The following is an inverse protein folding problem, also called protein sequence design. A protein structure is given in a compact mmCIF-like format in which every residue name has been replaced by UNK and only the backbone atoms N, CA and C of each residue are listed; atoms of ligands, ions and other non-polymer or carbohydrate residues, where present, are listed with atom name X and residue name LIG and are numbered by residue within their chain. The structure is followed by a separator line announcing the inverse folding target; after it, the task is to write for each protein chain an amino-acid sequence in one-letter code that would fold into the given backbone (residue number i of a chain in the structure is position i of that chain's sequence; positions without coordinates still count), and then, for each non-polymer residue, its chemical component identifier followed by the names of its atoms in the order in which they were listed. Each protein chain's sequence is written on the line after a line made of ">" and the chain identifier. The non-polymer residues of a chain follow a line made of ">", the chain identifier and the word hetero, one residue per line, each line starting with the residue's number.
data_IF_837164143995
#
_entry.id   IF_837164143995
#
_cell.length_a   1.000
_cell.length_b   1.000
_cell.length_c   1.000
_cell.angle_alpha   90.00
_cell.angle_beta   90.00
_cell.angle_gamma   90.00
#
_symmetry.space_group_name_H-M   'P 1'
#
loop_
_entity.id
_entity.type
_entity.pdbx_description
1 polymer ?
#
# COMPACT_ATOMS: atom_id res chain seq x y z
N UNK A 1 -176.61 43.67 25.60
CA UNK A 1 -175.04 44.57 25.53
C UNK A 1 -174.31 42.92 26.41
N UNK A 2 -173.54 41.54 25.46
CA UNK A 2 -172.85 40.64 25.99
C UNK A 2 -172.21 40.69 24.94
N UNK A 3 -172.44 40.88 23.86
CA UNK A 3 -171.02 40.29 22.25
C UNK A 3 -169.77 40.89 22.18
N UNK A 4 -169.90 42.83 23.09
CA UNK A 4 -168.82 43.87 22.58
C UNK A 4 -167.51 42.67 23.93
N UNK A 5 -167.54 42.99 24.75
CA UNK A 5 -166.72 42.34 25.78
C UNK A 5 -165.70 40.82 25.70
N UNK A 6 -166.85 40.41 24.74
CA UNK A 6 -166.47 38.81 24.39
C UNK A 6 -165.14 39.36 23.15
N UNK A 7 -165.16 39.78 21.92
CA UNK A 7 -164.48 40.00 21.00
C UNK A 7 -163.42 41.33 21.32
N UNK A 8 -163.70 42.18 22.42
CA UNK A 8 -162.62 42.70 23.19
C UNK A 8 -160.92 41.72 23.93
N UNK A 9 -161.75 40.73 24.91
CA UNK A 9 -161.03 39.84 24.98
C UNK A 9 -160.35 38.41 24.35
N UNK A 10 -161.28 38.64 22.99
CA UNK A 10 -160.18 37.54 22.63
C UNK A 10 -159.20 38.24 21.72
N UNK A 11 -159.43 39.21 20.58
CA UNK A 11 -158.93 40.56 20.08
C UNK A 11 -157.64 40.68 20.58
N UNK A 12 -157.58 40.87 22.41
CA UNK A 12 -156.47 40.86 23.80
C UNK A 12 -155.64 39.96 23.91
N UNK A 13 -156.12 38.51 23.68
CA UNK A 13 -155.55 37.31 24.30
C UNK A 13 -154.53 36.91 22.62
N UNK A 14 -155.59 36.98 21.44
CA UNK A 14 -154.99 37.22 19.71
C UNK A 14 -153.42 38.04 20.23
N UNK A 15 -153.54 39.39 20.29
CA UNK A 15 -152.46 40.09 20.21
C UNK A 15 -151.22 40.17 21.30
N UNK A 16 -151.62 39.26 22.40
CA UNK A 16 -150.10 38.84 23.47
C UNK A 16 -149.57 37.88 22.85
N UNK A 17 -150.58 36.40 22.71
CA UNK A 17 -150.36 35.41 21.34
C UNK A 17 -149.33 35.28 20.45
N UNK A 18 -149.88 36.86 19.52
CA UNK A 18 -148.76 37.28 18.37
C UNK A 18 -147.62 37.75 18.68
N UNK A 19 -147.33 38.58 20.29
CA UNK A 19 -146.25 39.67 20.52
C UNK A 19 -145.04 38.39 21.07
N UNK A 20 -146.19 37.62 22.24
CA UNK A 20 -145.11 36.90 22.79
C UNK A 20 -144.43 35.85 21.56
N UNK A 21 -145.32 35.21 20.24
CA UNK A 21 -144.36 34.42 19.15
C UNK A 21 -143.50 35.24 18.57
N UNK A 22 -143.54 37.01 18.14
CA UNK A 22 -142.69 37.27 17.33
C UNK A 22 -141.34 37.62 18.17
N UNK A 23 -141.61 37.66 19.69
CA UNK A 23 -140.41 37.67 20.62
C UNK A 23 -139.64 36.31 20.39
N UNK A 24 -140.38 35.38 21.04
CA UNK A 24 -139.90 33.89 20.49
C UNK A 24 -139.34 33.48 19.64
N UNK A 25 -139.29 34.36 17.95
CA UNK A 25 -139.33 34.26 16.95
C UNK A 25 -137.97 34.96 16.95
N UNK A 26 -137.60 36.18 17.43
CA UNK A 26 -136.72 36.96 17.33
C UNK A 26 -135.45 35.79 18.57
N UNK A 27 -136.06 35.50 19.35
CA UNK A 27 -135.17 34.76 20.76
C UNK A 27 -134.17 33.81 19.71
N UNK A 28 -135.29 32.91 19.13
CA UNK A 28 -134.73 31.78 18.29
C UNK A 28 -133.66 32.11 17.03
N UNK A 29 -134.27 32.90 16.56
CA UNK A 29 -133.58 33.72 15.40
C UNK A 29 -131.85 34.14 15.97
N UNK A 30 -132.06 34.32 17.06
CA UNK A 30 -130.17 35.23 17.38
C UNK A 30 -129.99 33.97 17.85
N UNK A 31 -130.34 32.99 19.12
CA UNK A 31 -129.74 31.63 19.47
C UNK A 31 -129.50 31.08 18.27
N UNK A 32 -129.65 30.95 17.12
CA UNK A 32 -129.57 30.03 15.88
C UNK A 32 -128.35 31.25 15.48
N UNK A 33 -128.58 32.03 15.27
CA UNK A 33 -127.68 33.16 15.03
C UNK A 33 -125.99 32.96 15.96
N UNK A 34 -126.22 33.04 17.28
CA UNK A 34 -125.08 32.66 18.15
C UNK A 34 -124.71 30.95 17.75
N UNK A 35 -125.32 30.16 17.60
CA UNK A 35 -124.73 28.83 17.42
C UNK A 35 -124.32 28.90 16.43
N UNK A 36 -124.78 29.64 14.81
CA UNK A 36 -123.82 29.62 13.97
C UNK A 36 -122.98 29.95 13.80
N UNK A 37 -122.66 31.29 14.96
CA UNK A 37 -121.29 31.85 15.27
C UNK A 37 -120.20 30.92 15.56
N UNK A 38 -120.47 30.14 17.30
CA UNK A 38 -120.19 29.19 17.46
C UNK A 38 -119.36 28.32 17.14
N UNK A 39 -120.63 27.95 16.03
CA UNK A 39 -119.99 26.65 15.17
C UNK A 39 -119.43 26.93 14.21
N UNK A 40 -119.38 28.31 13.61
CA UNK A 40 -117.92 28.50 12.58
C UNK A 40 -116.18 29.38 13.17
N UNK A 41 -116.91 29.99 14.35
CA UNK A 41 -115.74 29.52 14.98
C UNK A 41 -115.10 28.43 15.87
N UNK A 42 -115.74 27.18 16.00
CA UNK A 42 -115.17 25.78 16.21
C UNK A 42 -114.79 25.00 14.91
N UNK A 43 -115.94 25.42 14.03
CA UNK A 43 -115.15 24.83 12.64
C UNK A 43 -113.64 25.65 12.20
N UNK A 44 -113.64 26.97 12.37
CA UNK A 44 -112.42 27.26 12.15
C UNK A 44 -111.15 27.51 13.14
N UNK A 45 -111.42 26.75 14.51
CA UNK A 45 -110.29 26.52 15.64
C UNK A 45 -109.81 25.56 14.72
N UNK A 46 -110.88 24.33 14.25
CA UNK A 46 -110.67 23.26 13.79
C UNK A 46 -110.21 22.76 12.56
N UNK A 47 -110.07 23.96 11.97
CA UNK A 47 -109.14 24.18 10.98
C UNK A 47 -107.68 24.49 11.14
N UNK A 48 -107.78 25.55 11.73
CA UNK A 48 -106.50 25.64 12.06
C UNK A 48 -105.72 24.82 12.68
N UNK A 49 -105.92 23.68 14.04
CA UNK A 49 -105.51 23.02 14.13
C UNK A 49 -105.04 21.97 13.65
N UNK A 50 -105.74 21.44 12.88
CA UNK A 50 -105.78 20.80 11.23
C UNK A 50 -104.67 21.44 10.97
N UNK A 51 -104.07 22.38 10.22
CA UNK A 51 -103.15 23.11 9.83
C UNK A 51 -101.97 23.20 10.71
N UNK A 52 -102.34 23.22 11.70
CA UNK A 52 -101.07 23.28 12.20
C UNK A 52 -100.34 22.03 12.45
N UNK A 53 -100.96 20.81 13.07
CA UNK A 53 -100.95 19.49 12.83
C UNK A 53 -100.26 19.37 11.66
N UNK A 54 -100.71 19.49 10.18
CA UNK A 54 -100.09 19.53 9.20
C UNK A 54 -98.77 20.06 9.31
N UNK A 55 -98.38 21.48 9.64
CA UNK A 55 -97.41 21.97 9.53
C UNK A 55 -96.43 21.44 10.30
N UNK A 56 -96.58 21.04 11.78
CA UNK A 56 -95.49 20.14 12.79
C UNK A 56 -95.52 18.55 12.29
N UNK A 57 -96.50 17.92 11.15
CA UNK A 57 -96.11 16.60 10.55
C UNK A 57 -95.21 16.94 9.77
N UNK A 58 -94.75 18.16 8.72
CA UNK A 58 -94.71 18.13 7.62
C UNK A 58 -93.08 18.97 7.78
N UNK A 59 -92.88 19.30 9.51
CA UNK A 59 -91.22 19.99 10.43
C UNK A 59 -90.86 18.56 10.55
N UNK A 60 -91.75 17.25 11.53
CA UNK A 60 -90.96 16.12 11.74
C UNK A 60 -90.77 15.43 10.59
N UNK A 61 -91.06 15.23 9.69
CA UNK A 61 -90.71 14.30 8.39
C UNK A 61 -89.24 15.09 7.88
N UNK A 62 -89.96 16.69 7.63
CA UNK A 62 -88.46 17.35 7.60
C UNK A 62 -87.05 16.92 8.34
N UNK A 63 -87.20 16.91 9.44
CA UNK A 63 -86.45 16.23 11.04
C UNK A 63 -85.90 15.14 10.83
N UNK A 64 -86.79 14.02 10.05
CA UNK A 64 -85.99 12.68 10.27
C UNK A 64 -85.49 12.48 8.67
N UNK A 65 -85.57 13.26 8.11
CA UNK A 65 -85.44 13.57 6.63
C UNK A 65 -83.73 13.72 7.05
N UNK A 66 -83.62 15.17 8.15
CA UNK A 66 -82.30 15.51 7.87
C UNK A 66 -81.42 14.35 8.77
N UNK A 67 -82.10 13.89 9.78
CA UNK A 67 -81.63 13.16 10.98
C UNK A 67 -80.68 11.97 9.92
N UNK A 68 -81.90 11.01 8.86
CA UNK A 68 -81.12 9.88 7.96
C UNK A 68 -80.09 10.34 7.42
N UNK A 69 -80.15 12.04 6.77
CA UNK A 69 -79.02 12.12 5.87
C UNK A 69 -77.51 12.53 6.96
N UNK A 70 -77.98 13.52 7.96
CA UNK A 70 -76.77 13.19 8.87
C UNK A 70 -76.21 11.74 9.14
N UNK A 71 -76.93 10.86 9.92
CA UNK A 71 -76.70 9.63 10.27
C UNK A 71 -75.68 9.00 8.85
N UNK A 72 -76.12 8.98 7.75
CA UNK A 72 -75.70 8.39 6.20
C UNK A 72 -73.84 9.25 6.23
N UNK A 73 -74.23 10.90 6.58
CA UNK A 73 -72.88 11.50 5.66
C UNK A 73 -71.97 11.59 7.18
N UNK A 74 -72.27 11.31 8.43
CA UNK A 74 -71.71 10.65 9.13
C UNK A 74 -70.84 8.84 9.39
N UNK A 75 -71.35 8.22 8.19
CA UNK A 75 -71.31 6.83 8.20
C UNK A 75 -70.21 7.04 7.10
N UNK A 76 -70.59 7.91 6.64
CA UNK A 76 -69.53 8.42 5.48
C UNK A 76 -67.71 8.82 5.73
N UNK A 77 -68.48 9.98 6.87
CA UNK A 77 -67.00 10.24 7.72
C UNK A 77 -66.56 9.55 8.57
N UNK A 78 -66.97 8.69 8.61
CA UNK A 78 -66.25 7.16 9.38
C UNK A 78 -65.87 6.38 8.85
N UNK A 79 -66.30 6.24 7.48
CA UNK A 79 -65.44 5.51 6.15
C UNK A 79 -64.20 6.22 5.74
N UNK A 80 -64.28 7.77 5.62
CA UNK A 80 -63.31 8.26 4.92
C UNK A 80 -62.19 8.65 5.98
N UNK A 81 -62.55 8.63 7.09
CA UNK A 81 -61.52 8.61 8.27
C UNK A 81 -60.72 7.29 8.54
N UNK A 82 -61.19 5.98 8.40
CA UNK A 82 -60.91 4.65 8.77
C UNK A 82 -59.92 4.61 7.38
N UNK A 83 -60.07 5.42 6.31
CA UNK A 83 -59.40 5.16 4.89
C UNK A 83 -58.47 5.93 4.79
N UNK A 84 -58.39 6.97 5.61
CA UNK A 84 -57.08 8.01 6.07
C UNK A 84 -56.36 7.64 6.92
N UNK A 85 -56.56 6.93 7.42
CA UNK A 85 -55.71 6.27 8.65
C UNK A 85 -55.24 5.49 8.16
N UNK A 86 -56.27 4.16 7.49
CA UNK A 86 -55.38 3.07 6.99
C UNK A 86 -53.78 3.86 6.02
N UNK A 87 -54.48 4.69 5.05
CA UNK A 87 -53.09 5.44 4.32
C UNK A 87 -52.16 5.89 5.20
N UNK A 88 -52.75 6.73 5.74
CA UNK A 88 -51.40 7.26 7.23
C UNK A 88 -50.57 6.13 7.33
N UNK A 89 -51.10 5.08 8.12
CA UNK A 89 -50.38 3.49 8.33
C UNK A 89 -49.54 3.34 7.59
N UNK A 90 -49.75 3.10 5.92
CA UNK A 90 -49.21 2.84 4.77
C UNK A 90 -47.69 3.32 4.49
N UNK A 91 -48.41 5.03 4.69
CA UNK A 91 -47.02 6.39 4.49
C UNK A 91 -45.87 6.11 5.73
N UNK A 92 -46.80 5.61 6.95
CA UNK A 92 -45.59 6.03 8.10
C UNK A 92 -45.05 4.49 8.09
N UNK A 93 -45.37 3.69 7.22
CA UNK A 93 -44.17 2.22 6.80
C UNK A 93 -43.44 2.50 5.96
N UNK A 94 -43.62 3.23 4.80
CA UNK A 94 -42.66 3.65 3.96
C UNK A 94 -41.84 4.48 3.97
N UNK A 95 -42.40 5.38 4.50
CA UNK A 95 -41.20 6.41 5.66
C UNK A 95 -40.08 5.94 6.30
N UNK A 96 -40.41 4.55 7.43
CA UNK A 96 -39.97 3.65 8.16
C UNK A 96 -38.82 3.16 7.02
N UNK A 97 -39.20 2.72 6.31
CA UNK A 97 -38.67 1.76 5.12
C UNK A 97 -37.71 2.59 4.43
N UNK A 98 -37.74 3.64 4.19
CA UNK A 98 -36.88 4.47 3.23
C UNK A 98 -36.13 5.13 3.98
N UNK A 99 -36.17 5.36 5.36
CA UNK A 99 -35.29 5.63 6.31
C UNK A 99 -34.33 4.48 6.26
N UNK A 100 -34.82 3.44 6.59
CA UNK A 100 -33.55 2.19 6.96
C UNK A 100 -32.79 2.05 5.48
N UNK A 101 -33.38 2.58 4.51
CA UNK A 101 -32.28 2.51 3.44
C UNK A 101 -31.74 3.16 3.11
N UNK A 102 -31.99 4.66 3.52
CA UNK A 102 -31.06 5.85 3.17
C UNK A 102 -29.87 5.84 4.16
N UNK A 103 -30.46 5.19 5.37
CA UNK A 103 -28.93 4.56 6.85
C UNK A 103 -27.63 3.40 6.25
N UNK A 104 -28.93 2.85 5.42
CA UNK A 104 -27.51 1.75 4.59
C UNK A 104 -26.89 2.32 3.61
N UNK A 105 -27.61 3.08 2.82
CA UNK A 105 -26.74 4.27 1.67
C UNK A 105 -25.45 4.83 2.55
N UNK A 106 -25.89 5.77 3.35
CA UNK A 106 -24.77 6.45 4.46
C UNK A 106 -23.75 5.15 4.69
N UNK A 107 -24.40 4.15 5.43
CA UNK A 107 -22.96 3.40 5.95
C UNK A 107 -21.73 2.63 4.18
N UNK A 108 -22.86 2.16 3.71
CA UNK A 108 -22.23 1.99 2.50
C UNK A 108 -21.18 2.86 1.76
N UNK A 109 -21.71 4.38 1.73
CA UNK A 109 -20.85 5.53 1.41
C UNK A 109 -19.50 5.72 2.51
N UNK A 110 -19.83 5.44 3.47
CA UNK A 110 -18.37 5.63 4.44
C UNK A 110 -17.72 4.35 4.63
N UNK A 111 -17.83 3.34 4.09
CA UNK A 111 -17.38 2.07 3.73
C UNK A 111 -16.59 1.67 2.34
N UNK A 112 -17.24 2.71 1.12
CA UNK A 112 -16.51 2.72 -0.28
C UNK A 112 -15.24 3.97 0.50
N UNK A 113 -15.68 5.19 1.02
CA UNK A 113 -14.97 5.96 1.16
C UNK A 113 -13.56 5.29 2.25
N UNK A 114 -13.75 4.53 3.31
CA UNK A 114 -12.45 3.72 3.56
C UNK A 114 -11.95 3.05 3.19
N UNK A 115 -12.43 2.47 1.80
CA UNK A 115 -12.15 1.14 0.76
C UNK A 115 -10.99 2.37 0.14
N UNK A 116 -11.95 3.31 -0.55
CA UNK A 116 -10.44 4.60 -1.27
C UNK A 116 -9.85 4.54 -0.90
N UNK A 117 -9.57 5.01 0.68
CA UNK A 117 -8.64 5.98 1.30
C UNK A 117 -7.69 4.27 1.49
N UNK A 118 -7.89 3.02 1.87
CA UNK A 118 -7.37 1.68 2.01
C UNK A 118 -6.16 2.07 0.29
N UNK A 119 -7.04 2.12 -0.39
CA UNK A 119 -6.72 1.86 -1.87
C UNK A 119 -5.34 2.82 -2.18
N UNK A 120 -5.40 3.85 -1.57
CA UNK A 120 -4.78 5.09 -1.63
C UNK A 120 -3.20 4.69 -1.76
N UNK A 121 -3.23 4.40 -0.02
CA UNK A 121 -2.42 3.94 1.00
C UNK A 121 -1.61 2.87 0.31
N UNK A 122 -2.51 1.94 -0.22
CA UNK A 122 -1.61 0.86 -0.99
C UNK A 122 -1.26 1.06 -2.16
N UNK A 123 -1.82 1.65 -2.89
CA UNK A 123 -0.68 2.65 -3.97
C UNK A 123 0.39 2.66 -3.79
N UNK A 124 0.14 4.01 -2.54
CA UNK A 124 1.31 4.41 -2.11
C UNK A 124 2.46 3.54 -1.81
N UNK A 125 2.24 2.90 -1.16
CA UNK A 125 3.17 1.61 -0.72
C UNK A 125 3.70 0.93 -1.63
N UNK A 126 3.18 0.79 -2.68
CA UNK A 126 3.50 -0.04 -3.81
C UNK A 126 4.83 0.93 -4.56
N UNK A 127 4.30 1.79 -4.48
CA UNK A 127 5.42 3.03 -5.15
C UNK A 127 6.37 2.90 -4.60
N UNK A 128 6.20 3.58 -3.26
CA UNK A 128 7.74 3.37 -2.33
C UNK A 128 8.38 2.13 -2.48
N UNK A 129 7.88 0.95 -2.59
CA UNK A 129 8.92 -0.63 -2.68
C UNK A 129 9.10 -0.95 -4.19
N UNK A 130 8.65 0.20 -4.74
CA UNK A 130 9.13 -0.02 -6.40
C UNK A 130 10.19 0.72 -6.31
N UNK A 131 10.49 1.83 -5.88
CA UNK A 131 11.69 2.79 -5.76
C UNK A 131 12.42 1.99 -5.00
N UNK A 132 12.03 1.99 -3.79
CA UNK A 132 13.22 0.65 -2.99
C UNK A 132 14.10 -0.20 -3.65
N UNK A 133 13.10 -1.55 -4.78
CA UNK A 133 13.44 -2.36 -5.01
C UNK A 133 14.37 -1.41 -6.41
N UNK A 134 14.19 -0.54 -7.08
CA UNK A 134 14.93 0.17 -7.92
C UNK A 134 16.42 0.41 -7.56
N UNK A 135 16.19 0.96 -6.12
CA UNK A 135 17.48 1.66 -5.44
C UNK A 135 18.46 0.41 -4.92
N UNK A 136 18.05 -0.44 -4.42
CA UNK A 136 18.25 -1.99 -4.54
C UNK A 136 19.32 -2.42 -5.32
N UNK A 137 18.21 -2.49 -6.62
CA UNK A 137 19.11 -3.24 -7.82
C UNK A 137 20.13 -2.45 -7.87
N UNK A 138 20.26 -1.36 -7.97
CA UNK A 138 21.07 -0.01 -8.40
C UNK A 138 22.72 -0.20 -7.44
N UNK A 139 22.50 -0.63 -6.62
CA UNK A 139 23.01 -0.79 -5.20
C UNK A 139 23.84 -2.62 -5.68
N UNK A 140 23.23 -3.22 -5.98
CA UNK A 140 23.66 -4.57 -6.20
C UNK A 140 24.59 -4.60 -7.14
N UNK A 141 24.19 -3.42 -8.50
CA UNK A 141 25.28 -3.51 -9.55
C UNK A 141 26.40 -2.65 -9.24
N UNK A 142 26.40 -1.61 -8.27
CA UNK A 142 27.37 -1.47 -7.97
C UNK A 142 28.49 -1.90 -7.23
N UNK A 143 27.51 -3.11 -6.04
CA UNK A 143 28.87 -3.58 -5.06
C UNK A 143 29.40 -4.78 -6.31
N UNK A 144 28.86 -5.14 -7.04
CA UNK A 144 29.03 -6.30 -8.18
C UNK A 144 30.31 -5.56 -9.07
N UNK A 145 30.61 -4.69 -9.54
CA UNK A 145 31.57 -3.67 -10.02
C UNK A 145 32.57 -3.10 -9.09
N UNK A 146 32.28 -3.63 -8.19
CA UNK A 146 33.46 -3.26 -6.93
C UNK A 146 33.75 -4.27 -6.70
N UNK A 147 33.40 -5.34 -6.48
CA UNK A 147 33.81 -6.71 -6.27
C UNK A 147 35.14 -7.20 -7.49
N UNK A 148 34.36 -7.22 -8.29
CA UNK A 148 34.98 -7.04 -9.77
C UNK A 148 36.40 -6.20 -9.98
N UNK A 149 36.22 -5.29 -9.40
CA UNK A 149 37.48 -4.56 -9.40
C UNK A 149 38.47 -5.15 -8.68
N UNK A 150 38.13 -5.01 -7.23
CA UNK A 150 39.15 -5.90 -6.27
C UNK A 150 39.36 -7.49 -6.47
N UNK A 151 39.00 -8.14 -7.15
CA UNK A 151 38.97 -9.43 -7.72
C UNK A 151 40.66 -8.76 -8.47
N UNK A 152 40.50 -8.10 -9.34
CA UNK A 152 41.52 -7.61 -10.39
C UNK A 152 42.63 -6.89 -9.83
N UNK A 153 42.25 -6.00 -8.92
CA UNK A 153 43.41 -5.61 -7.75
C UNK A 153 44.32 -6.87 -6.96
N UNK A 154 43.03 -7.47 -6.51
CA UNK A 154 43.87 -8.64 -5.85
C UNK A 154 44.65 -9.41 -6.61
N UNK A 155 44.50 -10.09 -7.88
CA UNK A 155 45.14 -11.18 -8.82
C UNK A 155 46.35 -10.25 -9.23
N UNK A 156 45.99 -8.95 -9.40
CA UNK A 156 47.67 -8.12 -9.77
C UNK A 156 48.95 -8.04 -8.67
N UNK A 157 47.89 -7.82 -6.96
CA UNK A 157 49.02 -7.79 -6.15
C UNK A 157 49.67 -9.13 -5.89
N UNK A 158 48.98 -9.98 -5.78
CA UNK A 158 49.43 -11.46 -6.05
C UNK A 158 50.16 -11.58 -7.08
N UNK A 159 49.66 -11.71 -8.38
CA UNK A 159 51.61 -11.87 -8.88
C UNK A 159 52.75 -10.76 -8.83
N UNK A 160 52.11 -9.72 -8.00
CA UNK A 160 53.30 -8.99 -8.09
C UNK A 160 54.41 -9.57 -6.57
N UNK A 161 53.17 -10.21 -5.59
CA UNK A 161 54.01 -10.99 -4.49
C UNK A 161 54.77 -11.58 -4.72
N UNK A 162 54.09 -13.13 -5.33
CA UNK A 162 54.66 -14.17 -6.21
C UNK A 162 56.63 -13.65 -7.17
N UNK A 163 56.15 -12.51 -8.41
CA UNK A 163 57.48 -12.01 -8.66
C UNK A 163 57.94 -11.83 -7.82
N UNK A 164 57.94 -10.90 -6.79
CA UNK A 164 59.00 -10.70 -5.65
C UNK A 164 59.86 -12.17 -5.10
N UNK A 165 59.03 -13.04 -4.29
CA UNK A 165 59.36 -14.07 -3.79
C UNK A 165 60.28 -15.25 -4.52
N UNK A 166 60.40 -14.90 -6.04
CA UNK A 166 61.18 -15.91 -6.99
C UNK A 166 62.50 -14.91 -6.81
N UNK A 167 62.86 -13.91 -5.99
CA UNK A 167 64.27 -13.32 -6.67
C UNK A 167 65.13 -14.26 -5.22
N UNK A 168 66.45 -14.40 -6.32
CA UNK A 168 67.26 -14.91 -5.57
C UNK A 168 68.43 -13.85 -4.55
N UNK A 169 68.55 -13.89 -3.66
CA UNK A 169 69.52 -13.20 -2.96
C UNK A 169 71.36 -13.90 -2.03
N UNK A 170 71.84 -12.81 -1.57
CA UNK A 170 73.29 -13.25 -1.45
C UNK A 170 73.59 -13.61 -2.31
N UNK A 171 74.07 -13.12 -3.55
CA UNK A 171 75.06 -13.15 -4.63
C UNK A 171 76.46 -13.52 -4.74
N UNK A 172 76.94 -14.37 -4.29
CA UNK A 172 78.66 -14.66 -4.23
C UNK A 172 79.24 -14.90 -5.80
N UNK A 173 80.56 -13.73 -6.06
CA UNK A 173 80.70 -14.81 -7.42
C UNK A 173 82.38 -14.84 -6.84
N UNK A 174 82.85 -15.88 -7.75
CA UNK A 174 84.81 -15.52 -7.60
C UNK A 174 85.11 -16.61 -9.18
N UNK A 175 86.09 -16.02 -8.91
CA UNK A 175 86.95 -16.67 -9.89
C UNK A 175 88.25 -17.04 -10.10
N UNK A 176 88.18 -18.20 -10.24
CA UNK A 176 89.58 -19.42 -10.42
C UNK A 176 90.27 -19.18 -11.54
N UNK A 177 91.36 -20.03 -10.97
CA UNK A 177 92.04 -20.84 -11.95
C UNK A 177 91.88 -22.18 -12.08
N UNK A 178 91.94 -22.67 -13.13
CA UNK A 178 90.86 -24.62 -13.52
C UNK A 178 92.04 -25.57 -13.12
N UNK A 179 93.20 -25.31 -12.45
CA UNK A 179 93.74 -26.20 -12.05
C UNK A 179 94.42 -26.28 -10.66
N UNK A 180 93.77 -25.03 -9.65
CA UNK A 180 94.00 -25.09 -8.58
C UNK A 180 92.62 -24.38 -7.92
N UNK A 181 91.84 -24.17 -8.56
CA UNK A 181 90.30 -23.30 -7.58
C UNK A 181 91.21 -21.96 -6.34
N UNK A 182 92.22 -21.61 -7.32
CA UNK A 182 93.11 -20.48 -6.77
C UNK A 182 92.80 -19.05 -7.29
N UNK A 183 91.70 -18.43 -6.38
CA UNK A 183 90.85 -17.14 -6.39
C UNK A 183 92.09 -16.09 -7.40
N UNK A 184 91.51 -15.65 -8.29
CA UNK A 184 92.50 -14.81 -9.10
C UNK A 184 91.09 -13.49 -9.96
N UNK A 185 92.08 -12.88 -9.41
CA UNK A 185 91.54 -11.08 -9.96
C UNK A 185 92.38 -10.81 -11.25
N UNK A 186 93.37 -11.66 -11.73
CA UNK A 186 93.86 -11.41 -12.88
C UNK A 186 93.20 -12.10 -14.33
N UNK A 187 92.78 -11.31 -15.39
CA UNK A 187 92.55 -11.72 -16.31
C UNK A 187 93.12 -12.85 -17.27
N UNK A 188 94.25 -12.87 -17.36
CA UNK A 188 95.02 -13.73 -17.99
C UNK A 188 94.73 -15.06 -17.35
N UNK A 189 94.13 -15.42 -15.81
CA UNK A 189 94.38 -16.39 -14.96
C UNK A 189 93.02 -16.86 -14.97
N UNK A 190 91.96 -15.78 -15.11
CA UNK A 190 90.72 -16.11 -14.89
C UNK A 190 89.99 -17.19 -16.00
N UNK A 191 89.63 -18.56 -15.51
CA UNK A 191 88.99 -19.61 -16.49
C UNK A 191 88.00 -19.87 -15.82
N UNK A 192 87.73 -20.23 -14.86
CA UNK A 192 86.22 -20.38 -14.29
C UNK A 192 85.68 -19.42 -13.54
N UNK A 193 84.26 -18.87 -13.41
CA UNK A 193 83.94 -17.89 -12.88
C UNK A 193 82.51 -19.03 -11.83
N UNK A 194 82.82 -18.80 -10.68
CA UNK A 194 81.77 -19.69 -9.78
C UNK A 194 81.14 -18.53 -9.10
N UNK A 195 79.63 -19.08 -9.41
CA UNK A 195 78.63 -18.30 -8.81
C UNK A 195 77.91 -18.95 -7.76
N UNK A 196 77.17 -18.21 -6.84
CA UNK A 196 76.34 -19.16 -5.52
C UNK A 196 75.43 -17.81 -5.52
N UNK A 197 74.43 -18.35 -4.93
CA UNK A 197 73.17 -17.69 -4.42
C UNK A 197 72.29 -18.04 -4.00
N UNK A 198 71.27 -17.74 -2.73
CA UNK A 198 70.45 -18.32 -1.73
C UNK A 198 69.09 -18.01 -2.59
N UNK A 199 67.87 -19.02 -2.88
CA UNK A 199 66.92 -18.77 -3.00
C UNK A 199 65.66 -19.14 -2.11
N UNK A 200 65.28 -18.26 -1.85
CA UNK A 200 63.36 -18.68 -0.90
C UNK A 200 62.60 -19.04 -2.47
N UNK A 201 61.53 -20.42 -1.56
CA UNK A 201 60.84 -21.05 -2.19
C UNK A 201 61.64 -21.69 -3.40
N UNK A 202 62.70 -22.58 -3.52
CA UNK A 202 62.95 -22.65 -4.69
C UNK A 202 62.05 -24.23 -5.63
N UNK A 203 61.34 -24.18 -4.93
CA UNK A 203 60.02 -25.57 -5.28
C UNK A 203 59.08 -24.52 -6.49
N UNK A 204 59.31 -23.40 -6.40
CA UNK A 204 58.25 -22.79 -7.05
C UNK A 204 58.95 -21.91 -9.07
N UNK A 205 60.41 -22.47 -8.79
CA UNK A 205 61.07 -21.92 -10.31
C UNK A 205 60.75 -22.55 -11.21
N UNK A 206 59.89 -22.35 -12.46
CA UNK A 206 59.51 -22.96 -13.60
C UNK A 206 60.87 -22.36 -14.88
N UNK A 207 61.48 -23.97 -14.85
CA UNK A 207 62.11 -23.47 -16.07
C UNK A 207 63.82 -23.85 -15.65
N UNK A 208 64.72 -24.46 -16.95
CA UNK A 208 66.09 -24.57 -16.28
C UNK A 208 67.06 -23.14 -16.05
N UNK A 209 68.15 -23.40 -15.47
CA UNK A 209 68.63 -21.95 -14.73
C UNK A 209 69.90 -22.36 -15.78
N UNK A 210 70.08 -20.93 -15.94
CA UNK A 210 70.84 -20.27 -16.69
C UNK A 210 71.59 -18.84 -16.40
N UNK A 211 72.83 -18.40 -16.57
CA UNK A 211 73.54 -17.47 -16.74
C UNK A 211 73.56 -16.54 -18.17
N UNK A 212 73.43 -15.33 -17.88
CA UNK A 212 74.62 -14.57 -18.95
C UNK A 212 75.53 -13.70 -18.13
N UNK A 213 76.24 -13.59 -19.20
CA UNK A 213 77.91 -13.01 -18.95
C UNK A 213 78.32 -11.81 -19.88
N UNK A 214 77.85 -10.73 -19.62
CA UNK A 214 78.34 -9.50 -20.49
C UNK A 214 79.47 -8.95 -19.84
N UNK A 215 80.48 -8.72 -21.02
CA UNK A 215 81.59 -8.20 -20.67
C UNK A 215 81.87 -6.88 -20.52
N UNK A 216 82.75 -6.53 -20.08
CA UNK A 216 83.25 -4.95 -20.24
C UNK A 216 82.65 -3.94 -21.28
N UNK A 217 82.82 -4.28 -22.55
CA UNK A 217 82.22 -3.65 -24.06
C UNK A 217 80.56 -4.09 -24.10
N UNK A 218 80.23 -4.62 -23.09
CA UNK A 218 78.49 -4.80 -22.95
C UNK A 218 78.72 -5.78 -24.04
N UNK A 219 79.03 -7.18 -24.12
CA UNK A 219 79.25 -7.86 -25.37
C UNK A 219 79.03 -9.14 -24.43
N UNK A 220 78.04 -9.98 -25.06
CA UNK A 220 77.86 -11.63 -24.19
C UNK A 220 78.76 -12.60 -24.29
N UNK A 221 79.28 -13.20 -23.31
CA UNK A 221 80.61 -13.87 -23.29
C UNK A 221 79.92 -15.34 -23.54
N UNK A 222 80.39 -15.87 -24.42
CA UNK A 222 80.12 -17.30 -24.86
C UNK A 222 80.54 -18.33 -23.87
N UNK A 223 80.13 -19.30 -23.34
CA UNK A 223 80.74 -20.36 -22.05
C UNK A 223 79.82 -21.23 -21.99
N UNK A 224 80.39 -22.45 -21.58
CA UNK A 224 79.42 -23.77 -20.78
C UNK A 224 79.16 -23.62 -19.45
N UNK A 225 78.06 -23.83 -19.11
CA UNK A 225 77.36 -24.01 -17.36
C UNK A 225 77.23 -25.08 -17.31
N UNK A 226 77.79 -25.51 -15.96
CA UNK A 226 77.84 -26.66 -14.58
C UNK A 226 76.90 -26.42 -13.85
N UNK A 227 75.87 -26.93 -13.48
CA UNK A 227 75.38 -26.58 -12.00
C UNK A 227 76.23 -27.85 -11.41
N UNK A 228 77.02 -27.07 -9.91
CA UNK A 228 77.94 -27.57 -9.19
C UNK A 228 76.99 -28.48 -7.70
N UNK A 229 76.27 -27.47 -6.97
CA UNK A 229 76.15 -27.93 -5.68
C UNK A 229 74.43 -27.39 -6.03
N UNK A 230 73.62 -28.41 -5.56
CA UNK A 230 72.14 -27.99 -5.34
C UNK A 230 71.44 -28.54 -4.42
N UNK A 231 71.73 -28.09 -2.83
CA UNK A 231 71.12 -28.27 -1.60
C UNK A 231 70.06 -27.11 -1.69
N UNK A 232 69.04 -28.15 -0.53
CA UNK A 232 68.16 -27.21 0.48
C UNK A 232 68.61 -27.73 1.19
N UNK A 233 69.10 -26.39 1.76
CA UNK A 233 69.61 -25.80 3.35
C UNK A 233 68.23 -25.35 4.11
N UNK A 234 67.81 -26.10 5.39
CA UNK A 234 66.70 -25.56 5.89
C UNK A 234 67.88 -25.28 7.12
N UNK A 235 67.53 -23.69 7.50
CA UNK A 235 68.11 -23.61 8.42
C UNK A 235 67.22 -23.01 9.75
N UNK A 236 66.74 -23.23 11.09
CA UNK A 236 66.14 -22.79 12.08
C UNK A 236 66.43 -21.43 12.34
N UNK A 237 66.29 -20.13 11.37
CA UNK A 237 66.56 -18.92 11.23
C UNK A 237 66.06 -18.33 13.08
N UNK A 238 67.15 -18.57 13.69
CA UNK A 238 66.50 -17.59 14.97
C UNK A 238 66.80 -16.13 14.96
N UNK A 239 65.42 -15.78 14.56
CA UNK A 239 65.56 -14.33 14.17
C UNK A 239 65.21 -13.59 15.38
N UNK A 240 66.18 -12.56 16.25
CA UNK A 240 66.45 -11.69 16.76
C UNK A 240 65.11 -10.87 16.63
N UNK A 241 63.80 -10.75 16.61
CA UNK A 241 62.54 -9.80 16.53
C UNK A 241 62.24 -9.06 17.55
N UNK A 242 62.49 -7.36 17.47
CA UNK A 242 61.76 -6.66 18.35
C UNK A 242 60.31 -6.77 18.96
N UNK A 243 59.51 -7.71 18.26
CA UNK A 243 58.14 -8.14 17.76
C UNK A 243 58.00 -9.34 18.59
N UNK A 244 58.60 -9.82 18.73
CA UNK A 244 58.68 -11.54 19.56
C UNK A 244 57.78 -12.94 18.49
N UNK A 245 57.43 -12.11 17.72
CA UNK A 245 57.06 -13.22 16.53
C UNK A 245 57.30 -14.51 16.37
N UNK A 246 56.84 -15.51 16.21
CA UNK A 246 58.00 -16.85 15.79
C UNK A 246 57.72 -16.56 13.94
N UNK A 247 58.95 -16.58 13.49
CA UNK A 247 58.94 -16.15 11.88
C UNK A 247 58.43 -18.19 11.67
N UNK A 248 57.77 -17.85 11.07
CA UNK A 248 58.20 -19.90 9.82
C UNK A 248 59.61 -19.95 9.59
N UNK A 249 59.91 -21.45 9.44
CA UNK A 249 61.52 -21.96 8.63
C UNK A 249 61.30 -21.42 7.53
N UNK A 250 62.24 -20.69 6.58
CA UNK A 250 61.91 -20.02 5.45
C UNK A 250 62.92 -21.34 4.48
N UNK A 251 62.39 -22.12 3.99
CA UNK A 251 63.51 -23.07 3.32
C UNK A 251 63.89 -22.32 2.86
N UNK A 252 65.54 -22.06 2.31
CA UNK A 252 66.12 -21.99 1.06
C UNK A 252 67.31 -22.67 0.86
N UNK A 253 67.68 -22.35 -0.70
CA UNK A 253 68.12 -23.15 -1.47
C UNK A 253 69.51 -22.25 -2.00
N UNK A 254 70.98 -23.10 -1.73
CA UNK A 254 71.84 -22.63 -2.06
C UNK A 254 71.82 -23.46 -3.46
N UNK A 255 72.24 -22.33 -4.79
CA UNK A 255 72.78 -22.83 -5.77
C UNK A 255 74.13 -22.44 -5.86
N UNK A 256 74.85 -23.38 -6.40
CA UNK A 256 75.62 -22.89 -7.09
C UNK A 256 76.43 -24.01 -8.11
N UNK A 257 76.76 -22.50 -9.29
CA UNK A 257 77.13 -23.06 -10.96
C UNK A 257 78.76 -22.24 -10.86
N UNK A 258 79.04 -22.90 -12.16
CA UNK A 258 80.40 -22.30 -12.66
C UNK A 258 80.06 -22.23 -14.44
N UNK A 259 80.91 -21.94 -14.65
CA UNK A 259 81.03 -20.98 -16.41
C UNK A 259 82.17 -21.30 -16.29
N UNK A 260 82.56 -21.94 -17.47
CA UNK A 260 83.99 -21.90 -18.23
C UNK A 260 83.71 -20.84 -19.45
N UNK A 261 84.48 -20.31 -19.57
CA UNK A 261 84.31 -18.99 -20.82
C UNK A 261 84.79 -19.79 -22.01
N UNK A 262 84.41 -19.61 -23.04
CA UNK A 262 84.99 -20.60 -24.29
C UNK A 262 85.88 -19.50 -24.68
N UNK A 263 86.22 -18.14 -24.27
CA UNK A 263 87.48 -17.45 -24.78
C UNK A 263 88.23 -16.71 -23.37
N UNK A 264 89.34 -16.52 -23.35
CA UNK A 264 89.79 -15.81 -22.49
C UNK A 264 89.36 -14.32 -21.96
N UNK A 265 89.16 -14.16 -20.46
CA UNK A 265 88.62 -12.88 -19.82
C UNK A 265 88.99 -11.75 -20.38
N UNK A 266 89.12 -10.69 -20.51
CA UNK A 266 89.79 -9.65 -20.72
C UNK A 266 89.86 -8.24 -19.47
N UNK A 267 90.39 -7.37 -19.19
CA UNK A 267 90.41 -6.63 -17.90
C UNK A 267 89.70 -5.69 -18.01
N UNK A 268 88.72 -5.74 -17.07
CA UNK A 268 87.79 -4.91 -17.00
C UNK A 268 86.52 -5.38 -15.80
N UNK A 269 85.16 -4.68 -16.00
CA UNK A 269 83.83 -4.96 -15.06
C UNK A 269 83.02 -6.13 -15.63
N UNK A 270 83.06 -7.54 -15.28
CA UNK A 270 81.73 -7.89 -15.70
C UNK A 270 80.48 -8.14 -15.30
N UNK A 271 79.24 -8.37 -15.75
CA UNK A 271 78.07 -8.36 -15.70
C UNK A 271 77.69 -9.71 -15.12
N UNK A 272 76.93 -10.51 -14.73
CA UNK A 272 76.39 -11.52 -14.29
C UNK A 272 74.99 -11.27 -14.09
N UNK A 273 73.77 -11.87 -14.69
CA UNK A 273 72.81 -11.75 -14.72
C UNK A 273 71.76 -13.57 -14.60
N UNK A 274 71.52 -14.22 -13.61
CA UNK A 274 70.82 -15.31 -13.12
C UNK A 274 69.27 -15.64 -13.64
N UNK A 275 68.79 -16.06 -14.64
CA UNK A 275 67.57 -16.52 -14.93
C UNK A 275 67.35 -17.92 -14.66
N UNK A 276 66.13 -17.85 -14.61
CA UNK A 276 64.89 -19.53 -14.56
C UNK A 276 64.04 -19.08 -15.54
N UNK A 277 63.97 -20.16 -16.76
CA UNK A 277 63.30 -19.82 -17.57
C UNK A 277 63.10 -18.35 -18.11
N UNK A 278 62.01 -17.84 -18.67
CA UNK A 278 62.08 -16.47 -18.66
C UNK A 278 61.89 -15.55 -17.20
N UNK A 279 62.33 -15.91 -16.05
CA UNK A 279 62.14 -15.36 -15.17
C UNK A 279 63.73 -14.37 -14.50
N UNK A 280 64.16 -13.80 -14.50
CA UNK A 280 65.52 -12.94 -13.99
C UNK A 280 65.11 -12.88 -12.11
N UNK A 281 66.48 -13.79 -11.86
CA UNK A 281 66.55 -14.19 -10.22
C UNK A 281 67.55 -13.00 -9.67
N UNK A 282 68.09 -12.41 -10.61
CA UNK A 282 69.25 -11.12 -9.52
C UNK A 282 70.61 -11.11 -10.57
N UNK A 283 71.47 -10.24 -10.23
CA UNK A 283 72.78 -9.62 -10.61
C UNK A 283 73.99 -10.11 -9.68
N UNK A 284 74.99 -9.72 -10.14
CA UNK A 284 76.12 -10.47 -9.41
C UNK A 284 77.57 -9.58 -10.57
N UNK A 285 78.17 -8.62 -9.98
CA UNK A 285 79.41 -8.67 -10.88
C UNK A 285 80.87 -8.54 -9.95
N UNK A 286 82.03 -8.97 -11.39
CA UNK A 286 83.24 -9.30 -10.87
C UNK A 286 83.88 -8.23 -11.31
N UNK A 287 85.30 -7.92 -10.93
CA UNK A 287 86.25 -7.45 -11.99
C UNK A 287 87.58 -8.08 -12.03
N UNK A 288 88.17 -7.74 -13.10
CA UNK A 288 89.26 -8.21 -13.85
C UNK A 288 90.31 -7.20 -13.94
N UNK A 289 91.44 -6.87 -13.25
CA UNK A 289 92.86 -6.31 -13.55
C UNK A 289 93.65 -7.29 -14.31
N UNK A 290 94.84 -6.28 -15.09
CA UNK A 290 95.53 -6.94 -15.90
C UNK A 290 96.57 -8.11 -15.75
#
# INVERSE_FOLDING_TARGET
>A
MIAENKIKAVAAGVTVTLFASLIGTGILYRDNSLLKEDFMAEKVRTESLTAERSSLKKELDALRTDLSTYTIKNGELDLAIRNAQQQLSEREARIAQLSKENASIAQLKKENAAIRKIRQDLVSQLEGMRSSNSQLQAEIAELNRTIAALRRENDNLYAKAHAKTSMAYNFRTEVVKKRKDKLTVRAKRAHLVKISFDMSNPSELSGELYVKVRSPKSQDVAGDLVILENSVLQQDVLTASIDGGWSAPTDYRRVSLSFDPADKLEQGVYHIMVYSGNNYLGSSQFSLAK
#
